data_IF_439248453311
#
_entry.id   IF_439248453311
#
_cell.length_a   1.000
_cell.length_b   1.000
_cell.length_c   1.000
_cell.angle_alpha   90.00
_cell.angle_beta   90.00
_cell.angle_gamma   90.00
#
_symmetry.space_group_name_H-M   'P 1'
#
loop_
_entity.id
_entity.type
_entity.pdbx_description
1 polymer ?
#
# COMPACT_ATOMS: atom_id res chain seq x y z
N UNK A 1 13.12 2.05 27.63
CA UNK A 1 14.02 3.50 27.24
C UNK A 1 15.50 2.48 27.25
N UNK A 2 15.78 2.04 26.46
CA UNK A 2 17.16 1.85 25.85
C UNK A 2 17.58 2.90 24.94
N UNK A 3 18.33 4.02 24.90
CA UNK A 3 19.09 4.82 24.26
C UNK A 3 20.62 4.48 23.80
N UNK A 4 20.86 3.99 22.51
CA UNK A 4 21.87 3.90 21.02
C UNK A 4 22.33 5.47 21.27
N UNK A 5 23.77 5.92 21.30
CA UNK A 5 23.88 7.03 20.73
C UNK A 5 25.21 6.36 19.87
N UNK A 6 25.15 6.58 18.42
CA UNK A 6 26.51 6.57 17.30
C UNK A 6 27.00 7.71 17.69
N UNK A 7 28.20 7.45 17.57
CA UNK A 7 28.92 8.74 17.40
C UNK A 7 29.62 8.84 15.62
N UNK A 8 29.11 9.94 15.74
CA UNK A 8 29.50 10.07 14.07
C UNK A 8 31.21 10.92 13.91
N UNK A 9 32.01 10.25 13.74
CA UNK A 9 33.32 11.10 13.47
C UNK A 9 33.48 11.42 11.63
N UNK A 10 33.26 12.61 11.44
CA UNK A 10 33.53 12.99 10.12
C UNK A 10 35.03 13.04 9.80
N UNK A 11 35.23 12.12 8.73
CA UNK A 11 36.22 12.75 7.88
C UNK A 11 35.93 13.17 6.66
N UNK A 12 36.40 14.47 6.16
CA UNK A 12 36.43 15.43 4.98
C UNK A 12 37.73 14.78 4.03
N UNK A 13 36.56 14.02 2.94
CA UNK A 13 37.45 14.03 1.69
C UNK A 13 37.33 15.22 0.55
N UNK A 14 38.53 15.16 0.05
CA UNK A 14 38.42 16.75 -0.80
C UNK A 14 38.19 15.61 -2.55
N UNK A 15 37.95 16.54 -3.16
CA UNK A 15 37.28 16.62 -4.51
C UNK A 15 38.21 16.90 -5.91
N UNK A 16 38.44 15.59 -6.46
CA UNK A 16 38.70 16.06 -7.63
C UNK A 16 38.93 14.17 -8.64
N UNK A 17 37.95 13.63 -9.36
CA UNK A 17 38.10 12.70 -10.08
C UNK A 17 36.68 13.24 -11.33
N UNK A 18 37.29 13.81 -12.27
CA UNK A 18 36.74 13.40 -13.52
C UNK A 18 36.49 11.76 -14.30
N UNK A 19 35.73 10.83 -14.13
CA UNK A 19 35.51 9.58 -14.84
C UNK A 19 34.26 9.26 -13.96
N UNK A 20 33.67 8.91 -15.30
CA UNK A 20 32.44 7.64 -15.42
C UNK A 20 31.83 7.83 -14.45
N UNK A 21 30.24 8.46 -14.02
CA UNK A 21 29.51 7.81 -13.11
C UNK A 21 29.06 6.37 -13.37
N UNK A 22 29.89 5.54 -11.97
CA UNK A 22 30.18 4.02 -11.85
C UNK A 22 29.24 4.08 -10.44
N UNK A 23 28.25 3.26 -10.55
CA UNK A 23 26.88 3.30 -9.56
C UNK A 23 27.94 3.53 -8.33
N UNK A 24 27.60 4.69 -7.71
CA UNK A 24 28.51 4.52 -6.36
C UNK A 24 27.76 3.87 -5.19
N UNK A 25 27.57 2.83 -5.10
CA UNK A 25 26.69 1.94 -4.34
C UNK A 25 27.40 2.08 -2.51
N UNK A 26 27.10 3.43 -2.19
CA UNK A 26 27.76 3.90 -0.67
C UNK A 26 26.74 3.06 0.12
N UNK A 27 28.09 1.35 0.53
CA UNK A 27 28.26 0.51 1.48
C UNK A 27 28.92 1.09 2.44
N UNK A 28 27.69 0.94 3.78
CA UNK A 28 27.99 1.18 5.14
C UNK A 28 28.41 -0.04 5.99
N UNK A 29 29.62 0.04 6.30
CA UNK A 29 30.54 -1.36 7.29
C UNK A 29 29.30 -1.05 8.54
N UNK A 30 28.55 -1.75 8.77
CA UNK A 30 27.73 -2.11 10.19
C UNK A 30 28.40 -3.27 11.10
N UNK A 31 29.41 -2.66 11.92
CA UNK A 31 29.94 -4.00 13.16
C UNK A 31 30.89 -4.63 12.21
N UNK A 32 31.30 -5.93 12.54
CA UNK A 32 32.14 -7.02 11.84
C UNK A 32 31.56 -7.52 10.75
N UNK A 33 32.12 -7.43 9.49
CA UNK A 33 31.41 -7.71 7.78
C UNK A 33 30.21 -7.98 7.83
N UNK A 34 29.45 -6.67 8.60
CA UNK A 34 28.40 -6.39 8.02
C UNK A 34 28.10 -5.26 7.35
N UNK A 35 28.02 -5.51 5.79
CA UNK A 35 27.56 -4.14 5.31
C UNK A 35 25.91 -3.84 5.04
N UNK A 36 25.76 -2.62 5.16
CA UNK A 36 24.39 -1.76 5.01
C UNK A 36 24.01 -1.11 3.84
N UNK A 37 23.01 -0.77 2.72
CA UNK A 37 22.78 0.58 2.05
C UNK A 37 21.93 1.55 2.71
N UNK A 38 22.56 2.84 2.49
CA UNK A 38 22.38 4.16 3.07
C UNK A 38 20.50 3.79 2.45
N UNK A 39 19.22 3.79 2.94
CA UNK A 39 17.39 4.06 2.43
C UNK A 39 17.33 5.39 2.75
N UNK A 40 16.73 5.73 2.62
CA UNK A 40 16.27 7.29 2.68
C UNK A 40 14.34 6.98 2.61
N UNK A 41 13.96 7.54 3.61
CA UNK A 41 12.37 7.72 3.93
C UNK A 41 11.72 9.35 2.49
N UNK A 42 10.86 9.16 2.72
CA UNK A 42 10.47 10.70 2.01
C UNK A 42 10.39 11.94 3.03
N UNK A 43 10.87 11.94 3.84
CA UNK A 43 10.90 12.58 4.92
C UNK A 43 12.85 12.97 4.70
N UNK A 44 13.67 12.41 4.02
CA UNK A 44 14.77 12.57 4.34
C UNK A 44 15.22 13.20 2.62
N UNK A 45 14.27 13.10 1.47
CA UNK A 45 14.48 14.12 0.72
C UNK A 45 13.30 14.81 0.14
N UNK A 46 13.89 15.63 -0.80
CA UNK A 46 12.64 16.44 -1.46
C UNK A 46 12.74 16.77 -3.17
N UNK A 47 11.80 17.28 -3.52
CA UNK A 47 12.22 17.40 -4.73
C UNK A 47 12.25 18.66 -5.33
N UNK A 48 13.61 18.85 -5.92
CA UNK A 48 14.56 20.47 -6.37
C UNK A 48 14.03 20.50 -7.64
N UNK A 49 13.81 22.34 -7.87
CA UNK A 49 13.19 22.14 -8.83
C UNK A 49 13.81 22.49 -10.04
N UNK A 50 13.29 21.94 -11.47
CA UNK A 50 14.50 21.97 -12.77
C UNK A 50 14.47 23.20 -12.96
N UNK A 51 15.86 23.32 -14.09
CA UNK A 51 16.27 24.70 -15.02
C UNK A 51 14.79 25.06 -15.30
N UNK A 52 13.84 23.98 -16.01
CA UNK A 52 13.05 24.84 -16.57
C UNK A 52 11.63 24.50 -15.84
N UNK A 53 10.65 25.55 -15.50
CA UNK A 53 9.59 25.49 -14.95
C UNK A 53 8.47 25.47 -16.14
N UNK A 54 7.24 25.07 -15.51
CA UNK A 54 6.00 25.06 -16.90
C UNK A 54 4.72 25.45 -16.22
N UNK A 55 3.69 26.45 -16.67
CA UNK A 55 2.70 26.36 -16.00
C UNK A 55 2.02 25.14 -15.65
N UNK A 56 1.14 25.28 -14.39
CA UNK A 56 0.60 23.88 -13.88
C UNK A 56 -0.35 23.53 -14.71
N UNK A 57 -0.91 24.57 -15.55
CA UNK A 57 -1.99 23.83 -16.35
C UNK A 57 -1.33 23.27 -17.86
N UNK A 58 -0.43 23.28 -17.65
CA UNK A 58 0.38 22.84 -18.96
C UNK A 58 1.07 21.44 -18.40
N UNK A 59 0.71 20.52 -17.26
CA UNK A 59 1.21 19.61 -16.65
C UNK A 59 0.05 18.70 -16.30
N UNK A 60 0.23 17.61 -17.34
CA UNK A 60 -0.85 16.39 -17.02
C UNK A 60 -0.44 15.67 -16.02
N UNK A 61 -1.05 15.41 -14.72
CA UNK A 61 -1.31 14.69 -13.82
C UNK A 61 -1.71 13.45 -13.87
N UNK A 62 -2.17 12.91 -15.26
CA UNK A 62 -2.80 11.74 -15.78
C UNK A 62 -1.79 10.31 -15.52
N UNK A 63 -2.04 9.51 -15.50
CA UNK A 63 -1.13 8.47 -15.24
C UNK A 63 -2.82 6.84 -15.54
N UNK A 64 -1.38 5.76 -15.55
CA UNK A 64 -2.17 4.41 -15.88
C UNK A 64 -0.96 3.08 -15.35
N UNK A 65 -2.46 2.68 -14.98
CA UNK A 65 -1.74 1.11 -14.54
C UNK A 65 -2.51 -0.10 -15.94
N UNK A 66 -1.36 -0.80 -16.67
CA UNK A 66 -2.10 -1.45 -17.49
C UNK A 66 -3.34 -1.19 -18.24
N UNK A 67 -4.59 -1.41 -18.73
CA UNK A 67 -5.33 -0.69 -19.74
C UNK A 67 -6.36 0.26 -18.91
N UNK A 68 -6.07 0.16 -17.25
CA UNK A 68 -6.75 1.41 -16.47
C UNK A 68 -5.86 2.99 -16.90
N UNK A 69 -6.75 3.94 -16.56
CA UNK A 69 -5.98 5.17 -16.66
C UNK A 69 -7.33 5.78 -15.98
N UNK A 70 -6.34 7.05 -15.30
CA UNK A 70 -6.73 7.68 -13.72
C UNK A 70 -6.20 9.38 -14.33
N UNK A 71 -7.05 10.03 -13.99
CA UNK A 71 -6.67 11.81 -14.57
C UNK A 71 -5.93 12.45 -13.30
N UNK A 72 -5.92 11.92 -12.06
CA UNK A 72 -5.49 12.68 -10.77
C UNK A 72 -4.19 11.31 -9.89
N UNK A 73 -2.97 11.49 -9.72
CA UNK A 73 -2.54 10.39 -9.44
C UNK A 73 -2.71 10.24 -7.32
N UNK A 74 -4.01 10.27 -7.61
CA UNK A 74 -4.22 9.86 -5.75
C UNK A 74 -5.24 8.72 -5.39
N UNK A 75 -4.64 7.72 -4.91
CA UNK A 75 -5.28 6.53 -4.50
C UNK A 75 -5.61 6.75 -2.85
N UNK A 76 -6.86 6.40 -2.59
CA UNK A 76 -7.12 6.27 -1.24
C UNK A 76 -7.02 4.79 -0.25
N UNK A 77 -6.15 5.33 0.43
CA UNK A 77 -5.97 4.24 1.31
C UNK A 77 -6.81 2.94 1.86
N UNK A 78 -6.05 1.74 1.48
CA UNK A 78 -6.98 0.70 2.16
C UNK A 78 -6.77 0.71 3.63
N UNK A 79 -7.88 0.99 3.99
CA UNK A 79 -8.11 1.26 5.89
C UNK A 79 -9.74 2.25 6.07
N UNK A 80 -10.70 1.39 7.10
CA UNK A 80 -12.07 1.63 6.67
C UNK A 80 -12.23 3.22 7.63
N UNK A 81 -11.34 3.71 7.72
CA UNK A 81 -11.54 5.22 8.06
C UNK A 81 -11.13 5.70 7.17
N UNK A 82 -10.82 6.03 5.99
CA UNK A 82 -10.42 6.16 4.86
C UNK A 82 -11.15 5.87 3.65
N UNK A 83 -11.22 4.68 3.38
CA UNK A 83 -12.04 3.97 2.17
C UNK A 83 -13.53 3.38 2.38
N UNK A 84 -14.68 3.79 1.96
CA UNK A 84 -15.83 2.91 1.92
C UNK A 84 -15.95 2.60 0.52
N UNK A 85 -17.15 1.95 0.33
CA UNK A 85 -17.79 1.62 -1.38
C UNK A 85 -17.71 2.82 -1.44
N UNK A 86 -18.44 3.97 -0.77
CA UNK A 86 -19.12 4.96 -1.05
C UNK A 86 -17.68 6.02 -1.70
N UNK A 87 -16.60 5.94 -0.84
CA UNK A 87 -15.79 6.79 -0.90
C UNK A 87 -14.85 6.46 -1.83
N UNK A 88 -14.77 5.35 -1.78
CA UNK A 88 -13.89 4.45 -3.65
C UNK A 88 -14.68 4.60 -4.46
N UNK A 89 -16.05 4.91 -4.91
CA UNK A 89 -16.60 5.66 -6.10
C UNK A 89 -16.73 7.00 -6.08
N UNK A 90 -16.87 7.35 -4.81
CA UNK A 90 -16.55 9.01 -5.16
C UNK A 90 -15.01 9.51 -5.79
N UNK A 91 -13.81 8.66 -5.29
CA UNK A 91 -12.62 8.90 -5.95
C UNK A 91 -12.47 8.21 -7.27
N UNK A 92 -12.89 7.46 -7.56
CA UNK A 92 -13.32 6.88 -9.17
C UNK A 92 -13.81 7.90 -10.03
N UNK A 93 -14.86 8.81 -8.94
CA UNK A 93 -15.46 9.80 -10.21
C UNK A 93 -14.58 11.09 -10.11
N UNK A 94 -14.30 11.17 -9.43
CA UNK A 94 -13.04 13.01 -9.45
C UNK A 94 -11.40 11.99 -10.25
N UNK A 95 -11.62 11.07 -10.66
CA UNK A 95 -10.27 10.16 -11.70
C UNK A 95 -9.23 9.99 -10.76
N UNK A 96 -9.40 9.90 -9.52
CA UNK A 96 -8.58 8.87 -8.84
C UNK A 96 -9.34 7.68 -8.20
N UNK A 97 -8.41 6.36 -7.84
CA UNK A 97 -8.85 5.09 -7.36
C UNK A 97 -8.61 5.32 -5.58
N UNK A 98 -10.42 4.76 -5.47
CA UNK A 98 -9.99 3.79 -4.04
C UNK A 98 -9.96 2.76 -3.83
N UNK A 99 -9.36 2.05 -2.97
CA UNK A 99 -8.64 1.09 -2.39
C UNK A 99 -9.18 0.05 -1.36
N UNK A 100 -10.92 -0.40 -1.52
CA UNK A 100 -10.91 -1.22 -0.54
C UNK A 100 -10.01 -1.88 0.48
N UNK A 101 -10.18 -1.58 1.94
CA UNK A 101 -10.03 -3.09 2.59
C UNK A 101 -10.73 -3.81 2.76
N UNK A 102 -10.40 -4.84 2.26
CA UNK A 102 -10.92 -6.57 2.02
C UNK A 102 -11.18 -7.02 3.36
N UNK A 103 -10.38 -6.87 3.91
CA UNK A 103 -9.62 -7.61 5.66
C UNK A 103 -10.60 -6.30 6.74
N UNK A 104 -11.01 -5.39 6.39
CA UNK A 104 -11.66 -4.47 6.74
C UNK A 104 -13.22 -4.76 7.88
N UNK A 105 -13.80 -4.05 8.50
CA UNK A 105 -15.45 -4.10 9.16
C UNK A 105 -15.97 -4.14 7.74
N UNK A 106 -15.74 -3.55 6.03
CA UNK A 106 -17.36 -3.63 5.14
C UNK A 106 -17.04 -4.87 4.79
N UNK A 107 -16.33 -5.58 5.27
CA UNK A 107 -16.13 -7.34 4.52
C UNK A 107 -16.84 -8.13 6.34
N UNK A 108 -16.77 -7.76 7.26
CA UNK A 108 -16.77 -8.42 8.27
C UNK A 108 -18.71 -7.99 8.80
N UNK A 109 -19.17 -7.01 8.68
CA UNK A 109 -20.18 -6.54 8.72
C UNK A 109 -21.36 -5.71 7.47
N UNK A 110 -22.78 -6.53 7.68
CA UNK A 110 -23.69 -5.95 7.02
C UNK A 110 -23.82 -4.47 6.95
N UNK A 111 -23.99 -3.74 7.75
CA UNK A 111 -23.77 -2.12 8.24
C UNK A 111 -22.22 -1.94 9.33
N UNK A 112 -21.32 -1.62 9.03
CA UNK A 112 -20.38 -1.08 9.47
C UNK A 112 -20.24 0.20 10.08
N UNK A 113 -21.08 1.36 9.67
CA UNK A 113 -20.79 2.96 9.78
C UNK A 113 -21.34 2.74 10.86
N UNK A 114 -22.21 2.51 11.98
CA UNK A 114 -22.54 2.49 13.42
C UNK A 114 -21.36 2.17 14.14
N UNK A 115 -20.44 1.41 13.57
CA UNK A 115 -19.67 0.70 14.44
C UNK A 115 -17.97 1.42 14.58
N UNK A 116 -17.32 2.35 13.08
CA UNK A 116 -16.73 2.98 12.87
C UNK A 116 -17.34 4.49 13.72
N UNK A 117 -18.31 4.65 13.97
CA UNK A 117 -18.64 5.71 14.67
C UNK A 117 -18.49 5.95 16.02
N UNK A 118 -19.32 4.22 16.28
CA UNK A 118 -18.24 4.15 17.69
C UNK A 118 -17.18 3.98 18.59
N UNK A 119 -16.22 3.63 17.65
CA UNK A 119 -14.62 3.44 17.47
C UNK A 119 -14.15 5.36 17.59
N UNK A 120 -14.82 5.83 16.44
CA UNK A 120 -14.43 7.35 16.65
C UNK A 120 -15.33 8.24 17.61
N UNK A 121 -15.83 7.85 18.43
CA UNK A 121 -16.44 8.23 19.55
C UNK A 121 -15.55 8.16 21.17
N UNK A 122 -14.68 6.73 21.12
CA UNK A 122 -14.02 6.37 22.23
C UNK A 122 -12.78 7.34 22.40
N UNK A 123 -11.80 6.82 23.22
CA UNK A 123 -10.39 7.10 23.78
C UNK A 123 -10.02 6.30 22.95
N UNK A 124 -8.19 6.95 23.42
CA UNK A 124 -7.54 6.20 22.00
C UNK A 124 -7.29 4.00 22.61
N UNK A 125 -7.07 4.05 24.17
CA UNK A 125 -6.83 2.54 24.80
C UNK A 125 -8.11 1.82 24.75
N UNK A 126 -9.60 2.74 25.27
CA UNK A 126 -10.66 2.02 24.51
C UNK A 126 -11.04 1.66 23.29
N UNK A 127 -10.81 2.48 21.67
CA UNK A 127 -10.80 1.98 20.78
C UNK A 127 -10.54 0.81 20.13
N UNK A 128 -8.76 1.02 20.94
CA UNK A 128 -8.01 -0.08 20.52
C UNK A 128 -8.28 -1.35 20.85
N UNK A 129 -8.87 -1.26 22.29
CA UNK A 129 -9.39 -3.13 22.73
C UNK A 129 -10.81 -3.37 21.91
N UNK A 130 -11.61 -1.83 21.65
CA UNK A 130 -13.07 -2.28 20.63
C UNK A 130 -12.70 -2.42 19.24
N UNK A 131 -11.53 -2.19 18.56
CA UNK A 131 -11.44 -2.60 17.53
C UNK A 131 -10.79 -3.87 17.12
N UNK A 132 -10.26 -4.45 18.16
CA UNK A 132 -9.77 -5.77 18.29
C UNK A 132 -10.98 -7.05 18.40
N UNK A 133 -11.79 -6.77 19.45
CA UNK A 133 -13.01 -7.30 19.16
C UNK A 133 -13.74 -7.19 18.26
N UNK A 134 -13.90 -6.19 17.46
CA UNK A 134 -14.51 -5.98 15.90
C UNK A 134 -13.92 -6.91 14.90
N UNK A 135 -12.69 -6.86 14.92
CA UNK A 135 -11.48 -7.30 13.72
C UNK A 135 -11.73 -8.89 14.09
N UNK A 136 -12.33 -9.27 15.35
CA UNK A 136 -12.00 -10.93 15.42
C UNK A 136 -13.03 -11.61 14.71
N UNK A 137 -13.98 -10.89 14.29
CA UNK A 137 -15.32 -11.28 13.43
C UNK A 137 -14.84 -11.64 12.07
N UNK A 138 -14.97 -13.05 11.75
CA UNK A 138 -14.45 -13.52 10.21
C UNK A 138 -14.72 -12.47 8.93
N UNK A 139 -14.35 -12.30 8.23
CA UNK A 139 -14.65 -11.80 6.85
C UNK A 139 -15.35 -12.93 5.88
N UNK A 140 -16.39 -12.17 5.64
CA UNK A 140 -17.13 -12.87 4.78
C UNK A 140 -17.13 -12.53 3.29
N UNK A 141 -16.97 -14.16 3.10
CA UNK A 141 -17.27 -13.70 1.27
C UNK A 141 -18.09 -13.20 0.42
N UNK A 142 -19.22 -13.43 1.02
CA UNK A 142 -20.28 -12.77 0.60
C UNK A 142 -20.17 -11.06 0.35
N UNK A 143 -20.53 -10.76 1.64
CA UNK A 143 -19.57 -9.00 1.38
C UNK A 143 -18.31 -8.39 0.47
N UNK A 144 -17.17 -9.68 0.70
CA UNK A 144 -16.40 -8.72 -0.49
C UNK A 144 -17.48 -8.68 -1.56
N UNK A 145 -17.79 -9.68 -2.34
CA UNK A 145 -18.52 -9.63 -3.94
C UNK A 145 -19.22 -8.21 -3.59
N UNK A 146 -20.35 -8.04 -2.65
CA UNK A 146 -21.43 -7.34 -2.45
C UNK A 146 -20.86 -5.77 -2.38
N UNK A 147 -19.74 -5.35 -1.54
CA UNK A 147 -18.92 -4.50 -1.76
C UNK A 147 -18.07 -4.27 -3.25
N UNK A 148 -17.19 -4.86 -4.13
CA UNK A 148 -16.83 -4.73 -5.38
C UNK A 148 -18.08 -4.66 -6.41
N UNK A 149 -18.66 -5.47 -5.99
CA UNK A 149 -19.72 -5.14 -6.83
C UNK A 149 -20.55 -3.77 -7.20
N UNK A 150 -20.99 -2.95 -5.89
CA UNK A 150 -21.21 -1.86 -5.15
C UNK A 150 -20.48 -0.69 -6.08
N UNK A 151 -19.27 -1.18 -5.94
CA UNK A 151 -18.29 -0.15 -6.75
C UNK A 151 -18.58 0.05 -7.92
N UNK A 152 -18.50 -1.41 -8.91
CA UNK A 152 -18.58 -1.53 -10.09
C UNK A 152 -19.77 -1.11 -10.95
N UNK A 153 -21.18 -1.07 -9.90
CA UNK A 153 -22.45 -0.98 -10.55
C UNK A 153 -22.22 0.98 -10.87
N UNK A 154 -21.39 1.39 -9.84
CA UNK A 154 -21.20 3.26 -9.82
C UNK A 154 -20.28 3.13 -11.29
N UNK A 155 -19.52 2.33 -11.78
CA UNK A 155 -19.28 2.26 -13.44
C UNK A 155 -17.54 2.88 -12.97
N UNK A 156 -16.59 2.98 -11.92
CA UNK A 156 -15.26 3.03 -11.70
C UNK A 156 -14.53 1.97 -11.34
N UNK A 157 -13.28 2.15 -11.36
CA UNK A 157 -12.29 1.11 -11.63
C UNK A 157 -12.41 0.41 -10.04
N UNK A 158 -12.78 -0.80 -10.10
CA UNK A 158 -12.79 -1.12 -8.71
C UNK A 158 -11.10 -1.96 -8.14
N UNK A 159 -10.94 -1.29 -6.80
CA UNK A 159 -9.82 -1.93 -6.82
C UNK A 159 -9.68 -2.49 -5.04
N UNK A 160 -9.26 -3.67 -5.17
CA UNK A 160 -9.47 -3.97 -3.33
C UNK A 160 -8.05 -4.49 -2.68
N UNK A 161 -7.65 -4.32 -1.19
CA UNK A 161 -6.97 -4.64 -0.81
C UNK A 161 -6.49 -5.83 0.41
N UNK A 162 -5.80 -6.83 -0.11
CA UNK A 162 -5.16 -7.90 1.12
C UNK A 162 -3.95 -7.64 1.79
N UNK A 163 -4.11 -8.41 2.66
CA UNK A 163 -1.97 -8.83 3.12
C UNK A 163 -1.64 -9.79 2.43
N UNK A 164 -0.57 -9.95 2.62
CA UNK A 164 0.03 -11.41 2.30
C UNK A 164 -0.57 -12.31 2.56
N UNK A 165 -0.41 -12.48 4.32
CA UNK A 165 -1.27 -13.64 4.70
C UNK A 165 -2.39 -14.13 4.16
N UNK A 166 -2.99 -12.94 3.71
CA UNK A 166 -4.88 -13.46 3.42
C UNK A 166 -4.78 -14.04 1.99
N UNK A 167 -3.98 -12.76 1.09
CA UNK A 167 -3.95 -13.27 -0.34
C UNK A 167 -3.89 -14.92 -0.48
N UNK A 168 -3.65 -15.56 0.04
CA UNK A 168 -3.84 -17.29 -1.22
C UNK A 168 -4.99 -17.40 -0.72
N UNK A 169 -6.04 -17.34 1.30
CA UNK A 169 -7.22 -17.99 0.72
C UNK A 169 -8.21 -17.16 0.35
N UNK A 170 -7.92 -15.71 -0.04
CA UNK A 170 -9.21 -14.63 -0.46
C UNK A 170 -9.16 -14.34 -1.94
N UNK A 171 -8.27 -14.89 -2.68
CA UNK A 171 -8.09 -14.16 -4.09
C UNK A 171 -8.95 -14.82 -4.76
N UNK A 172 -9.09 -15.78 -4.75
CA UNK A 172 -10.07 -16.63 -6.10
C UNK A 172 -11.64 -15.95 -5.31
N UNK A 173 -11.75 -15.78 -4.40
CA UNK A 173 -12.93 -14.88 -4.04
C UNK A 173 -12.83 -13.70 -4.83
N UNK A 174 -11.90 -13.01 -4.23
CA UNK A 174 -11.84 -11.30 -4.92
C UNK A 174 -11.50 -11.36 -6.45
N UNK A 175 -10.89 -12.09 -6.84
CA UNK A 175 -11.08 -12.05 -9.05
C UNK A 175 -12.56 -12.47 -9.16
N UNK A 176 -13.32 -13.90 -8.57
CA UNK A 176 -14.12 -14.23 -8.99
C UNK A 176 -15.29 -13.01 -8.68
N UNK A 177 -15.22 -12.24 -7.87
CA UNK A 177 -15.93 -10.67 -7.83
C UNK A 177 -15.84 -9.68 -8.37
N UNK A 178 -15.03 -9.96 -9.80
CA UNK A 178 -14.45 -8.86 -10.37
C UNK A 178 -13.47 -7.30 -10.48
N UNK A 179 -12.31 -7.98 -9.27
CA UNK A 179 -11.94 -7.01 -9.28
C UNK A 179 -10.74 -6.57 -10.24
N UNK A 180 -10.50 -4.79 -11.03
CA UNK A 180 -10.31 -4.83 -11.66
C UNK A 180 -8.88 -4.62 -11.03
N UNK A 181 -8.38 -4.66 -10.09
CA UNK A 181 -6.83 -3.54 -9.93
C UNK A 181 -6.86 -4.57 -8.43
N UNK A 182 -5.72 -5.66 -8.06
CA UNK A 182 -5.45 -6.38 -6.86
C UNK A 182 -4.81 -5.34 -6.11
N UNK A 183 -4.47 -5.44 -4.96
CA UNK A 183 -3.51 -4.60 -3.94
C UNK A 183 -3.17 -5.95 -2.66
N UNK A 184 -1.73 -5.92 -3.11
CA UNK A 184 -0.87 -6.51 -1.82
C UNK A 184 -0.36 -5.57 -0.46
N UNK A 185 -1.40 -5.45 0.30
CA UNK A 185 -0.55 -4.22 1.16
C UNK A 185 0.29 -4.73 2.51
N UNK A 186 1.11 -4.17 2.97
CA UNK A 186 1.96 -4.76 3.97
C UNK A 186 2.75 -3.45 4.57
N UNK A 187 3.16 -3.52 5.83
CA UNK A 187 4.51 -2.48 6.47
C UNK A 187 5.37 -2.42 5.75
N UNK A 188 6.21 -4.29 5.55
CA UNK A 188 6.94 -4.69 4.28
C UNK A 188 6.92 -5.85 4.01
N UNK A 189 6.39 -5.62 2.27
CA UNK A 189 6.38 -6.93 1.36
C UNK A 189 7.87 -7.26 0.79
N UNK A 190 8.22 -8.08 1.04
CA UNK A 190 9.37 -8.86 0.53
C UNK A 190 8.83 -9.68 -0.63
N UNK A 191 9.53 -10.33 -1.68
CA UNK A 191 9.25 -10.90 -3.00
C UNK A 191 8.43 -12.32 -2.57
N UNK A 192 8.82 -13.28 -1.09
CA UNK A 192 8.27 -14.30 -0.98
C UNK A 192 8.02 -13.83 0.74
N UNK A 193 7.06 -14.21 0.81
CA UNK A 193 6.76 -14.44 2.23
C UNK A 193 6.17 -15.64 2.80
N UNK A 194 7.38 -16.13 3.70
CA UNK A 194 7.95 -17.75 4.59
C UNK A 194 6.77 -17.36 5.87
N UNK A 195 6.12 -18.21 6.10
CA UNK A 195 5.14 -18.59 7.37
C UNK A 195 5.17 -19.72 7.51
N UNK A 196 5.25 -20.00 9.04
CA UNK A 196 5.16 -21.31 9.52
C UNK A 196 3.57 -21.40 10.09
N UNK A 197 2.82 -21.05 10.04
CA UNK A 197 1.20 -21.15 9.75
C UNK A 197 0.13 -21.59 8.82
N UNK A 198 0.70 -20.21 7.85
CA UNK A 198 0.32 -20.15 6.53
C UNK A 198 1.34 -20.71 4.93
N UNK A 199 0.67 -21.17 4.25
CA UNK A 199 1.29 -21.52 2.90
C UNK A 199 2.03 -20.28 2.83
N UNK A 200 3.56 -20.32 2.12
CA UNK A 200 4.08 -18.96 1.52
C UNK A 200 3.44 -18.41 0.32
N UNK A 201 3.67 -17.12 0.31
CA UNK A 201 3.18 -16.41 -1.08
C UNK A 201 4.14 -16.03 -1.54
N UNK A 202 4.63 -16.58 -2.78
CA UNK A 202 5.84 -16.01 -3.78
C UNK A 202 5.15 -15.30 -4.68
N UNK A 203 5.09 -14.36 -4.67
CA UNK A 203 5.08 -12.45 -5.09
C UNK A 203 5.15 -12.82 -6.75
N UNK A 204 6.03 -13.14 -7.26
CA UNK A 204 6.18 -13.30 -8.62
C UNK A 204 5.55 -14.21 -9.00
N UNK A 205 5.83 -15.64 -8.32
CA UNK A 205 4.70 -16.81 -8.76
C UNK A 205 2.92 -16.02 -9.06
N UNK A 206 2.37 -15.75 -8.20
CA UNK A 206 1.52 -15.23 -8.08
C UNK A 206 0.81 -13.87 -8.93
N UNK A 207 1.05 -12.76 -9.25
CA UNK A 207 1.25 -12.13 -10.29
C UNK A 207 1.90 -12.50 -11.54
N UNK A 208 2.35 -13.61 -11.97
CA UNK A 208 2.40 -14.20 -13.05
C UNK A 208 1.23 -14.80 -13.46
N UNK A 209 0.54 -15.56 -12.56
CA UNK A 209 -0.57 -16.51 -12.45
C UNK A 209 -2.03 -15.63 -12.57
N UNK A 210 -2.01 -14.74 -12.17
CA UNK A 210 -3.05 -13.04 -12.35
C UNK A 210 -3.08 -12.82 -13.56
N UNK A 211 -4.73 -13.08 -14.13
CA UNK A 211 -5.05 -12.06 -15.19
C UNK A 211 -5.41 -10.97 -14.85
N UNK A 212 -5.10 -10.19 -13.15
CA UNK A 212 -5.54 -8.98 -12.70
C UNK A 212 -3.76 -7.79 -12.75
N UNK A 213 -4.13 -6.92 -12.66
CA UNK A 213 -3.00 -6.23 -12.47
C UNK A 213 -2.77 -5.80 -11.38
N UNK A 214 -1.65 -6.45 -10.50
CA UNK A 214 -1.16 -6.10 -8.83
C UNK A 214 -0.81 -4.90 -8.49
N UNK A 215 -1.05 -4.57 -7.53
CA UNK A 215 -0.19 -2.91 -7.19
C UNK A 215 0.22 -3.52 -5.43
N UNK A 216 1.79 -3.96 -5.34
CA UNK A 216 2.47 -4.65 -4.33
C UNK A 216 3.28 -3.04 -3.30
N UNK A 217 2.81 -2.94 -1.80
CA UNK A 217 3.42 -1.82 -1.11
C UNK A 217 3.12 -1.87 0.15
N UNK A 218 4.40 -1.45 1.24
CA UNK A 218 5.48 -1.34 0.94
C UNK A 218 6.79 -2.20 0.79
N UNK A 219 6.66 -1.96 -0.49
CA UNK A 219 8.41 -2.69 -1.15
C UNK A 219 9.54 -1.78 -0.12
N UNK A 220 10.32 -2.44 0.40
CA UNK A 220 11.73 -2.24 1.19
C UNK A 220 12.77 -2.38 0.38
N UNK A 221 12.45 -3.51 -0.57
CA UNK A 221 13.70 -3.77 -1.83
C UNK A 221 13.32 -3.68 -3.39
N UNK A 222 14.05 -3.30 -4.35
CA UNK A 222 13.90 -3.45 -5.44
C UNK A 222 14.32 -4.55 -6.32
#
# INVERSE_FOLDING_TARGET
TCGFSVGLGSRAASPHATGRLGRVTMEIEIGRAKRARRAYSFDDIAVVPSRRTRNPEDVSTAWSIDAFQFDIPVLGAPMDSVVSPQTAIMLGQLGGLGVLDLEGLWTRYDDPEPLLAEIASLDEATATCRMQELYSEPIKPELIRERLQQIRDAGVTVAGALTPQRTQQLYETVVAAGVDLFVIRGTTVSAEHVSSVDEPLNLKKFIYDLDVPVIVGGAATY
#
